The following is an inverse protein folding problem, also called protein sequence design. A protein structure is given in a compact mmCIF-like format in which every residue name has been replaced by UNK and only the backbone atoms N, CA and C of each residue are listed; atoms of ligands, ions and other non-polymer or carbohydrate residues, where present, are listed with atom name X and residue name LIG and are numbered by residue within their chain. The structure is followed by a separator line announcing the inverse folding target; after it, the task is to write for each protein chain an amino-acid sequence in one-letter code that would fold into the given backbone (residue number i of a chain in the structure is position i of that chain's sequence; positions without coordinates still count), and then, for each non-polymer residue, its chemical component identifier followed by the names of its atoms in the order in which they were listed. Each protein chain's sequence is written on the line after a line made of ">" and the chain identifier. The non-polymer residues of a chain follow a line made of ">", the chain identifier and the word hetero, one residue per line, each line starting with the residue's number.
data_IF_671886284435
#
_entry.id   IF_671886284435
#
_cell.length_a   1.000
_cell.length_b   1.000
_cell.length_c   1.000
_cell.angle_alpha   90.00
_cell.angle_beta   90.00
_cell.angle_gamma   90.00
#
_symmetry.space_group_name_H-M   'P 1'
#
loop_
_entity.id
_entity.type
_entity.pdbx_description
1 polymer ?
#
# COMPACT_ATOMS: atom_id res chain seq x y z
N UNK A 1 15.24 8.58 2.63
CA UNK A 1 13.84 8.47 1.96
C UNK A 1 12.90 7.60 2.77
N UNK A 2 11.51 7.80 3.20
CA UNK A 2 11.00 7.06 3.53
C UNK A 2 9.70 6.21 2.14
N UNK A 3 9.38 5.12 2.44
CA UNK A 3 8.51 4.71 1.28
C UNK A 3 7.32 3.79 1.71
N UNK A 4 6.40 4.36 1.82
CA UNK A 4 5.07 4.03 2.24
C UNK A 4 4.53 3.10 1.02
N UNK A 5 4.03 1.86 0.90
CA UNK A 5 2.94 1.24 0.01
C UNK A 5 1.69 0.90 0.65
N UNK A 6 0.97 1.21 0.05
CA UNK A 6 -0.94 1.46 0.40
C UNK A 6 -1.44 0.36 -0.64
N UNK A 7 -2.34 -1.16 -0.48
CA UNK A 7 -3.07 -1.84 -1.02
C UNK A 7 -4.36 -1.24 -0.49
N UNK A 8 -5.39 -0.54 -1.63
CA UNK A 8 -6.22 -0.33 -1.14
C UNK A 8 -7.41 -0.95 -1.86
N UNK A 9 -8.33 -0.68 -0.81
CA UNK A 9 -9.65 -1.98 -1.06
C UNK A 9 -10.60 -1.59 0.48
N UNK A 10 -11.69 -2.64 0.51
CA UNK A 10 -12.50 -2.87 1.77
C UNK A 10 -11.19 -2.47 2.99
N UNK A 11 -10.09 -3.31 3.37
CA UNK A 11 -9.08 -3.03 3.88
C UNK A 11 -8.40 -2.21 3.08
N UNK A 12 -7.51 -1.07 3.95
CA UNK A 12 -5.92 -0.71 3.51
C UNK A 12 -4.66 -1.11 3.67
N UNK A 13 -3.73 -2.07 3.40
CA UNK A 13 -2.78 -3.05 3.35
C UNK A 13 -2.00 -1.11 3.61
N UNK A 14 -1.06 -1.49 4.72
CA UNK A 14 0.06 -0.48 5.00
C UNK A 14 1.33 -1.48 4.98
N UNK A 15 2.49 -0.65 3.99
CA UNK A 15 3.77 -1.15 4.38
C UNK A 15 4.85 0.20 4.73
N UNK A 16 5.72 0.30 5.56
CA UNK A 16 6.78 1.71 6.10
C UNK A 16 7.94 1.11 5.66
N UNK A 17 8.64 1.65 4.69
CA UNK A 17 10.13 1.13 4.51
C UNK A 17 11.12 2.78 4.91
N UNK A 18 11.95 3.07 5.60
CA UNK A 18 13.21 3.44 5.94
C UNK A 18 14.08 2.85 5.98
N UNK A 19 15.19 2.32 5.12
CA UNK A 19 16.23 1.39 5.06
C UNK A 19 15.59 0.02 5.68
N UNK A 20 14.83 0.18 6.45
CA UNK A 20 14.54 -1.07 6.33
C UNK A 20 12.85 -1.49 6.71
N UNK A 21 11.89 -2.54 6.55
CA UNK A 21 10.78 -2.61 6.58
C UNK A 21 10.27 -2.05 8.34
N UNK A 22 10.14 -0.78 8.70
CA UNK A 22 9.25 -0.61 9.67
C UNK A 22 8.11 -0.65 10.48
N UNK A 23 7.10 -1.07 9.55
CA UNK A 23 5.83 -1.08 9.86
C UNK A 23 4.98 -1.99 8.85
N UNK A 24 4.49 -3.48 9.14
CA UNK A 24 3.26 -3.59 8.49
C UNK A 24 1.73 -3.42 9.16
N UNK A 25 0.98 -3.51 8.46
CA UNK A 25 -0.33 -2.81 9.29
C UNK A 25 -1.29 -3.18 8.08
N UNK A 26 -2.68 -2.92 8.98
CA UNK A 26 -4.17 -3.03 8.07
C UNK A 26 -4.97 -2.23 8.53
N UNK A 27 -6.01 -1.27 7.98
CA UNK A 27 -6.50 -0.20 8.00
C UNK A 27 -8.23 -0.63 7.75
N UNK A 28 -9.42 -0.82 8.36
CA UNK A 28 -10.44 -1.13 7.62
C UNK A 28 -10.52 0.52 7.00
N UNK A 29 -11.33 0.13 5.29
CA UNK A 29 -11.12 2.16 5.31
C UNK A 29 -12.15 2.79 5.76
N UNK A 30 -13.60 1.91 6.49
CA UNK A 30 -14.40 2.83 6.93
C UNK A 30 -14.05 2.96 8.31
N UNK A 31 -13.90 1.60 8.62
CA UNK A 31 -14.32 1.61 10.58
C UNK A 31 -12.90 2.51 10.89
N UNK A 32 -11.54 2.69 10.19
CA UNK A 32 -10.25 3.29 10.88
C UNK A 32 -10.03 4.59 9.76
N UNK A 33 -10.96 4.86 8.67
CA UNK A 33 -10.68 6.25 8.14
C UNK A 33 -9.86 7.00 8.77
N UNK A 34 -10.44 7.57 10.00
CA UNK A 34 -9.93 9.03 10.79
C UNK A 34 -8.02 8.41 11.13
N UNK A 35 -8.08 6.54 11.32
CA UNK A 35 -7.13 6.53 12.21
C UNK A 35 -5.89 6.37 10.76
N UNK A 36 -6.17 5.87 9.68
CA UNK A 36 -5.75 5.98 8.44
C UNK A 36 -5.34 7.43 8.03
N UNK A 37 -5.85 8.40 7.77
CA UNK A 37 -5.55 9.42 7.85
C UNK A 37 -5.27 10.36 8.61
N UNK A 38 -5.08 10.24 9.70
CA UNK A 38 -4.26 10.32 11.12
C UNK A 38 -2.49 10.20 10.53
N UNK A 39 -2.92 8.83 10.42
CA UNK A 39 -1.12 8.48 10.30
C UNK A 39 -0.17 9.20 9.11
N UNK A 40 -1.59 8.84 7.90
CA UNK A 40 -1.08 9.34 6.67
C UNK A 40 -0.60 10.60 6.85
N UNK A 41 -1.35 11.23 7.31
CA UNK A 41 -0.81 13.20 7.68
C UNK A 41 0.91 13.21 8.34
N UNK A 42 0.77 12.44 9.29
CA UNK A 42 1.58 12.44 10.07
C UNK A 42 3.22 11.96 9.52
N UNK A 43 3.34 11.28 8.12
CA UNK A 43 4.33 10.80 7.73
C UNK A 43 3.97 11.49 6.37
N UNK A 44 3.65 11.76 5.98
CA UNK A 44 3.49 12.84 4.61
C UNK A 44 4.36 14.29 4.57
N UNK A 45 5.38 13.58 3.69
CA UNK A 45 6.33 15.10 3.50
C UNK A 45 6.56 14.99 2.17
N UNK A 46 7.72 15.89 1.82
CA UNK A 46 8.31 15.92 0.79
C UNK A 46 9.49 15.03 0.63
N UNK A 47 10.21 14.17 1.39
CA UNK A 47 10.95 12.89 1.32
C UNK A 47 10.18 11.47 1.77
N UNK A 48 9.06 12.04 1.82
CA UNK A 48 8.17 10.31 1.73
C UNK A 48 8.04 10.01 0.34
N UNK A 49 7.90 8.98 -0.33
CA UNK A 49 7.39 8.23 -1.63
C UNK A 49 6.01 7.48 -1.14
N UNK A 50 4.81 7.68 -1.00
CA UNK A 50 3.89 7.00 -1.29
C UNK A 50 3.46 6.14 -2.83
N UNK A 51 3.48 4.89 -2.51
CA UNK A 51 3.31 3.32 -3.72
C UNK A 51 1.59 3.33 -3.34
N UNK A 52 0.89 3.44 -5.00
CA UNK A 52 -0.97 3.05 -4.70
C UNK A 52 -1.01 1.96 -5.60
N UNK A 53 -1.30 1.05 -5.57
CA UNK A 53 -1.63 0.48 -6.68
C UNK A 53 -2.84 1.04 -7.41
N UNK A 54 -2.75 0.45 -8.71
CA UNK A 54 -3.78 1.13 -9.73
C UNK A 54 -4.70 0.29 -9.79
N UNK A 55 -6.13 -0.07 -9.74
CA UNK A 55 -7.20 -0.95 -9.90
C UNK A 55 -6.74 -1.71 -11.10
N UNK A 56 -7.26 -2.85 -11.02
CA UNK A 56 -6.94 -3.78 -11.86
C UNK A 56 -8.24 -3.93 -12.59
N UNK A 57 -7.85 -3.46 -13.97
CA UNK A 57 -8.61 -2.89 -15.24
C UNK A 57 -8.41 -4.60 -15.96
N UNK A 58 -9.91 -4.73 -16.42
CA UNK A 58 -10.54 -5.88 -17.47
C UNK A 58 -10.02 -7.50 -16.89
N UNK A 59 -10.47 -7.42 -15.45
CA UNK A 59 -11.11 -8.76 -14.84
C UNK A 59 -12.44 -8.85 -15.43
N UNK A 60 -12.74 -10.33 -15.89
CA UNK A 60 -13.74 -10.47 -16.29
C UNK A 60 -14.98 -10.27 -14.99
N UNK A 61 -14.04 -10.79 -14.02
CA UNK A 61 -15.14 -10.95 -12.78
C UNK A 61 -14.99 -9.92 -11.82
N UNK A 62 -14.52 -9.07 -11.89
CA UNK A 62 -14.53 -7.52 -11.30
C UNK A 62 -15.72 -6.85 -12.18
N UNK A 63 -16.75 -6.74 -10.90
CA UNK A 63 -17.59 -5.78 -10.83
C UNK A 63 -17.51 -4.73 -11.15
N UNK A 64 -17.97 -3.69 -12.44
CA UNK A 64 -17.81 -2.10 -12.54
C UNK A 64 -18.16 -1.72 -11.43
N UNK A 65 -19.11 -2.02 -10.59
CA UNK A 65 -19.37 -1.33 -9.36
C UNK A 65 -18.22 -1.07 -8.01
N UNK A 66 -17.25 -2.89 -8.01
CA UNK A 66 -16.34 -3.06 -7.52
C UNK A 66 -15.06 -1.54 -7.71
N UNK A 67 -14.79 -1.75 -9.01
CA UNK A 67 -14.13 -1.58 -9.87
C UNK A 67 -14.02 0.19 -9.10
N UNK A 68 -15.20 0.80 -9.43
CA UNK A 68 -15.40 2.60 -8.84
C UNK A 68 -14.94 2.54 -7.99
N UNK A 69 -15.13 1.75 -6.32
CA UNK A 69 -15.54 1.68 -5.11
C UNK A 69 -13.84 2.27 -5.23
N UNK A 70 -13.04 1.55 -5.65
CA UNK A 70 -11.52 0.77 -5.37
C UNK A 70 -10.75 2.18 -5.95
N UNK A 71 -11.47 2.42 -7.28
CA UNK A 71 -10.48 4.00 -8.10
C UNK A 71 -11.02 5.06 -7.04
N UNK A 72 -12.13 5.21 -6.69
CA UNK A 72 -12.59 6.28 -5.48
C UNK A 72 -11.99 6.37 -4.25
N UNK A 73 -11.52 5.31 -3.78
CA UNK A 73 -10.58 5.06 -2.21
C UNK A 73 -9.18 5.16 -3.11
N UNK A 74 -8.81 5.09 -3.84
CA UNK A 74 -7.17 5.58 -4.06
C UNK A 74 -7.20 6.77 -4.45
N UNK A 75 -7.81 7.45 -5.19
CA UNK A 75 -8.18 8.95 -5.76
C UNK A 75 -8.13 9.60 -4.19
N UNK A 76 -8.98 9.34 -3.07
CA UNK A 76 -9.07 10.22 -1.84
C UNK A 76 -7.81 10.09 -1.18
N UNK A 77 -7.09 8.84 -1.40
CA UNK A 77 -6.06 8.96 -0.21
C UNK A 77 -4.48 9.74 -1.34
N UNK A 78 -4.81 9.70 -2.28
CA UNK A 78 -3.65 10.03 -3.15
C UNK A 78 -3.49 11.72 -3.05
N UNK A 79 -5.23 12.41 -3.39
CA UNK A 79 -5.07 13.53 -2.66
C UNK A 79 -4.94 13.68 -1.58
N UNK A 80 -5.47 13.17 -0.35
CA UNK A 80 -5.17 13.58 1.29
C UNK A 80 -3.58 13.55 1.04
N UNK A 81 -2.80 12.84 0.51
CA UNK A 81 -1.02 12.87 0.89
C UNK A 81 -0.79 13.70 0.32
N UNK A 82 -1.50 13.94 -1.12
CA UNK A 82 -0.80 15.29 -1.92
C UNK A 82 -0.75 16.66 -1.44
N UNK A 83 -2.22 16.69 -0.66
CA UNK A 83 -2.54 18.22 0.08
C UNK A 83 -1.61 18.07 0.94
N UNK A 84 -1.27 16.79 1.94
CA UNK A 84 -0.11 16.79 3.14
C UNK A 84 1.44 17.08 2.59
N UNK A 85 1.67 17.11 1.36
CA UNK A 85 2.83 17.26 1.10
C UNK A 85 3.99 15.99 0.69
N UNK A 86 3.16 14.78 0.79
CA UNK A 86 3.56 13.94 0.55
C UNK A 86 3.52 13.79 -1.59
N UNK A 87 4.51 12.90 -1.93
CA UNK A 87 4.41 12.27 -3.37
C UNK A 87 4.36 11.04 -3.47
N UNK A 88 3.17 10.95 -4.17
CA UNK A 88 2.30 9.55 -4.65
C UNK A 88 2.85 9.25 -6.02
N UNK A 89 3.23 7.76 -6.46
CA UNK A 89 3.00 7.25 -7.31
C UNK A 89 2.27 5.91 -7.84
N UNK A 90 1.65 5.64 -8.55
CA UNK A 90 0.61 4.75 -8.99
C UNK A 90 1.41 4.26 -9.40
N UNK A 91 1.41 2.79 -9.39
CA UNK A 91 2.25 1.45 -9.53
C UNK A 91 1.13 0.82 -10.13
N UNK A 92 1.44 -0.27 -10.93
CA UNK A 92 0.58 -1.39 -11.74
C UNK A 92 0.55 -2.83 -11.02
N UNK A 93 -0.70 -3.45 -10.82
CA UNK A 93 -0.79 -4.66 -10.19
C UNK A 93 0.07 -5.78 -10.76
N UNK A 94 0.81 -6.00 -9.80
CA UNK A 94 1.35 -7.83 -9.56
C UNK A 94 1.01 -8.73 -8.95
N UNK A 95 0.63 -10.18 -10.05
CA UNK A 95 0.18 -10.77 -9.28
C UNK A 95 1.17 -11.62 -8.15
N UNK A 96 2.42 -11.61 -7.71
CA UNK A 96 3.69 -11.67 -7.20
C UNK A 96 3.34 -10.97 -5.90
N UNK A 97 2.52 -10.01 -5.59
CA UNK A 97 2.49 -9.67 -4.58
C UNK A 97 1.57 -10.48 -3.44
N UNK A 98 1.09 -11.77 -3.87
CA UNK A 98 -0.04 -12.53 -3.45
C UNK A 98 0.42 -13.32 -2.97
N UNK A 99 1.30 -13.55 -1.73
CA UNK A 99 1.89 -14.58 -0.73
C UNK A 99 1.62 -15.10 0.36
N UNK A 100 1.77 -16.14 0.83
CA UNK A 100 1.28 -17.06 1.69
C UNK A 100 2.32 -15.93 3.16
N UNK A 101 1.96 -16.10 4.48
CA UNK A 101 3.44 -16.28 5.52
C UNK A 101 4.45 -16.34 4.98
N UNK A 102 4.69 -17.32 4.90
CA UNK A 102 5.70 -18.36 4.98
C UNK A 102 6.82 -17.26 4.03
N UNK A 103 5.72 -17.65 2.21
CA UNK A 103 7.09 -17.11 1.34
C UNK A 103 7.11 -15.61 1.67
N UNK A 104 6.05 -14.80 2.24
CA UNK A 104 6.78 -13.37 2.36
C UNK A 104 7.96 -13.29 3.25
N UNK A 105 8.06 -14.12 4.40
CA UNK A 105 9.35 -14.26 5.17
C UNK A 105 10.32 -14.65 4.51
N UNK A 106 10.46 -14.96 3.49
CA UNK A 106 11.61 -15.09 2.59
C UNK A 106 11.98 -14.16 1.73
N UNK A 107 11.26 -13.44 1.58
CA UNK A 107 11.56 -11.67 1.01
C UNK A 107 11.86 -10.48 2.13
N UNK A 108 11.16 -10.86 3.57
CA UNK A 108 10.99 -9.64 4.48
C UNK A 108 11.73 -10.63 5.93
N UNK A 109 12.99 -11.11 5.73
CA UNK A 109 13.65 -12.41 6.35
C UNK A 109 13.36 -11.72 8.22
N UNK A 110 13.87 -10.54 8.04
CA UNK A 110 13.76 -10.20 9.58
C UNK A 110 12.63 -8.95 10.34
N UNK A 111 11.21 -9.58 9.59
CA UNK A 111 10.24 -9.15 9.95
C UNK A 111 9.92 -9.92 11.25
N UNK A 112 9.31 -9.59 12.45
CA UNK A 112 8.49 -10.02 13.00
C UNK A 112 7.72 -9.85 13.41
N UNK A 113 6.48 -10.57 13.70
CA UNK A 113 4.86 -10.54 13.85
C UNK A 113 3.84 -11.37 13.16
N UNK A 114 2.70 -10.95 13.07
CA UNK A 114 1.87 -11.67 12.24
C UNK A 114 1.69 -10.47 11.38
N UNK A 115 1.21 -11.21 10.17
CA UNK A 115 0.79 -10.17 9.05
C UNK A 115 -0.76 -10.79 8.40
N UNK A 116 -1.25 -9.49 7.93
CA UNK A 116 -2.76 -10.05 7.17
C UNK A 116 -2.06 -10.32 5.96
N UNK A 117 -2.80 -10.51 4.84
CA UNK A 117 -3.29 -10.78 3.58
C UNK A 117 -2.67 -9.11 2.93
N UNK A 118 -3.70 -8.33 3.19
CA UNK A 118 -3.61 -7.00 2.95
C UNK A 118 -2.13 -6.11 3.02
N UNK A 119 -1.44 -6.12 4.36
CA UNK A 119 -0.48 -5.76 4.67
C UNK A 119 0.84 -6.36 3.70
N UNK A 120 1.03 -8.28 3.84
CA UNK A 120 1.93 -8.70 2.92
C UNK A 120 2.08 -8.05 1.55
N UNK A 121 0.48 -8.17 1.17
CA UNK A 121 0.47 -7.24 -0.45
C UNK A 121 1.37 -5.78 -0.67
N UNK A 122 1.15 -5.13 0.53
CA UNK A 122 1.41 -3.59 0.67
C UNK A 122 3.08 -3.83 0.84
N UNK A 123 3.38 -4.93 1.59
CA UNK A 123 5.29 -5.40 1.52
C UNK A 123 5.48 -5.33 0.61
N UNK A 124 4.78 -6.48 -0.54
CA UNK A 124 5.61 -7.15 -1.63
C UNK A 124 5.69 -5.56 -2.71
N UNK A 125 4.35 -5.11 -2.67
CA UNK A 125 5.24 -3.98 -3.89
C UNK A 125 5.91 -3.26 -3.44
N UNK A 126 6.38 -2.49 -2.35
CA UNK A 126 7.24 -1.83 -1.41
C UNK A 126 8.95 -2.74 -2.04
N UNK A 127 8.86 -4.52 -1.62
CA UNK A 127 9.87 -5.23 -2.31
C UNK A 127 10.05 -5.30 -3.71
N UNK A 128 9.09 -4.82 -4.19
CA UNK A 128 9.02 -4.94 -5.93
C UNK A 128 9.83 -3.69 -6.44
N UNK A 129 9.30 -2.82 -5.43
CA UNK A 129 9.61 -1.51 -6.25
C UNK A 129 10.88 -0.99 -5.67
N UNK A 130 11.53 -1.28 -4.55
CA UNK A 130 13.11 -1.50 -4.13
C UNK A 130 14.02 -1.81 -5.32
N UNK A 131 13.16 -3.25 -5.48
CA UNK A 131 14.36 -4.56 -6.28
C UNK A 131 14.35 -3.69 -7.56
N UNK A 132 13.43 -3.17 -8.17
CA UNK A 132 13.12 -2.68 -9.78
C UNK A 132 13.67 -1.39 -9.64
N UNK A 133 14.49 -0.83 -9.01
CA UNK A 133 15.11 0.71 -8.50
C UNK A 133 14.38 2.28 -8.93
N UNK A 134 14.67 2.97 -7.96
CA UNK A 134 13.87 4.14 -8.43
C UNK A 134 13.49 4.69 -9.86
N UNK A 135 12.67 4.43 -9.93
CA UNK A 135 12.42 4.80 -11.62
C UNK A 135 11.54 6.04 -11.50
#
# INVERSE_FOLDING_TARGET
>A
MRIVALDVGNRVGYAEWDGYLTELSTYGYYEQIMKLFTHLTAVADADTMFLIEEPRKGSKRARSRDLGRCEEKAKTLQAWITACGGNVKMVKPNRFTKLKPTQFQTYWPDWEGKTSNHARDAGMMLWLWLKQGVR
#
